data_IF_369019568438
#
_entry.id   IF_369019568438
#
_cell.length_a   1.000
_cell.length_b   1.000
_cell.length_c   1.000
_cell.angle_alpha   90.00
_cell.angle_beta   90.00
_cell.angle_gamma   90.00
#
_symmetry.space_group_name_H-M   'P 1'
#
loop_
_entity.id
_entity.type
_entity.pdbx_description
1 polymer ?
#
# COMPACT_ATOMS: atom_id res chain seq x y z
N UNK A 1 14.63 23.56 22.57
CA UNK A 1 14.05 24.44 21.43
C UNK A 1 15.16 24.30 20.35
N UNK A 2 14.61 23.34 19.38
CA UNK A 2 15.41 23.33 18.04
C UNK A 2 14.66 24.82 17.23
N UNK A 3 15.69 25.51 16.26
CA UNK A 3 15.38 26.41 15.63
C UNK A 3 14.19 26.40 15.21
N UNK A 4 13.09 27.09 14.91
CA UNK A 4 12.24 27.30 14.00
C UNK A 4 12.67 27.60 12.49
N UNK A 5 12.90 26.79 11.40
CA UNK A 5 13.42 26.96 10.50
C UNK A 5 12.40 27.49 9.60
N UNK A 6 12.05 28.58 8.97
CA UNK A 6 11.21 29.54 8.26
C UNK A 6 11.78 28.77 6.83
N UNK A 7 10.93 27.84 6.58
CA UNK A 7 10.44 27.20 5.27
C UNK A 7 10.21 28.44 4.42
N UNK A 8 9.77 29.25 2.91
CA UNK A 8 9.28 29.12 2.60
C UNK A 8 8.18 28.40 1.53
N UNK A 9 7.71 29.09 1.18
CA UNK A 9 6.24 28.56 0.44
C UNK A 9 6.87 27.87 -0.72
N UNK A 10 8.03 28.11 -1.32
CA UNK A 10 8.08 27.11 -3.05
C UNK A 10 8.39 26.16 -3.03
N UNK A 11 7.84 25.59 -4.27
CA UNK A 11 8.11 23.73 -4.37
C UNK A 11 8.31 23.92 -6.01
N UNK A 12 9.53 23.25 -5.59
CA UNK A 12 10.61 22.76 -7.02
C UNK A 12 9.26 22.12 -8.04
N UNK A 13 10.05 22.54 -9.29
CA UNK A 13 9.47 21.74 -10.35
C UNK A 13 10.23 20.18 -10.43
N UNK A 14 9.05 19.27 -10.38
CA UNK A 14 9.47 17.73 -10.69
C UNK A 14 10.61 17.83 -12.01
N UNK A 15 10.03 18.09 -12.72
CA UNK A 15 10.98 17.51 -14.28
C UNK A 15 12.54 18.40 -14.19
N UNK A 16 12.09 19.17 -13.52
CA UNK A 16 13.94 20.52 -13.23
C UNK A 16 14.93 19.47 -11.94
N UNK A 17 13.70 19.03 -10.93
CA UNK A 17 14.48 18.45 -9.70
C UNK A 17 14.62 17.02 -10.07
N UNK A 18 13.95 16.07 -10.62
CA UNK A 18 14.50 14.27 -11.64
C UNK A 18 15.94 14.89 -12.14
N UNK A 19 15.88 15.98 -12.95
CA UNK A 19 17.18 15.72 -13.85
C UNK A 19 18.49 16.36 -13.17
N UNK A 20 18.51 17.11 -11.97
CA UNK A 20 19.35 17.30 -11.02
C UNK A 20 19.45 16.32 -10.27
N UNK A 21 18.82 16.09 -9.86
CA UNK A 21 18.98 14.79 -9.09
C UNK A 21 18.12 13.62 -8.82
N UNK A 22 18.70 12.69 -9.59
CA UNK A 22 18.05 11.57 -10.44
C UNK A 22 17.88 10.53 -8.72
N UNK A 23 16.54 10.10 -8.69
CA UNK A 23 15.91 9.39 -7.38
C UNK A 23 16.03 7.45 -7.86
N UNK A 24 17.08 6.79 -7.60
CA UNK A 24 16.65 5.51 -7.92
C UNK A 24 15.49 4.31 -7.33
N UNK A 25 14.86 4.99 -6.34
CA UNK A 25 13.84 4.74 -5.98
C UNK A 25 12.59 5.60 -5.66
N UNK A 26 11.25 4.90 -5.81
CA UNK A 26 10.28 6.02 -5.53
C UNK A 26 9.27 5.09 -4.09
N UNK A 27 9.07 5.43 -3.16
CA UNK A 27 8.08 5.34 -2.17
C UNK A 27 7.04 5.79 -2.66
N UNK A 28 5.42 5.33 -3.07
CA UNK A 28 4.08 5.56 -3.57
C UNK A 28 3.12 5.47 -1.87
N UNK A 29 2.89 6.89 -1.57
CA UNK A 29 1.42 6.93 -0.75
C UNK A 29 0.44 6.85 -1.47
N UNK A 30 -0.98 6.87 -0.94
CA UNK A 30 -1.75 7.15 -0.54
C UNK A 30 -2.48 8.22 -1.68
N UNK A 31 -1.65 9.22 -1.48
CA UNK A 31 -1.97 10.79 -2.53
C UNK A 31 -1.63 10.48 -4.03
N UNK A 32 -0.95 9.00 -4.13
CA UNK A 32 -0.88 9.04 -5.89
C UNK A 32 -1.94 8.43 -6.31
N UNK A 33 -2.71 7.38 -5.59
CA UNK A 33 -4.29 7.28 -5.91
C UNK A 33 -5.19 8.10 -5.69
N UNK A 34 -5.25 9.18 -4.86
CA UNK A 34 -5.95 10.03 -4.87
C UNK A 34 -5.68 11.13 -5.85
N UNK A 35 -5.08 11.20 -6.92
CA UNK A 35 -4.62 11.90 -7.79
C UNK A 35 -5.03 11.45 -8.81
N UNK A 36 -5.50 10.43 -8.74
CA UNK A 36 -6.47 9.34 -10.41
C UNK A 36 -8.07 9.53 -9.77
N UNK A 37 -8.01 9.11 -8.63
CA UNK A 37 -9.48 8.85 -7.94
C UNK A 37 -9.87 9.36 -6.85
N UNK A 38 -10.72 10.52 -6.49
CA UNK A 38 -10.61 11.30 -5.29
C UNK A 38 -11.27 10.67 -4.45
N UNK A 39 -12.44 9.77 -4.42
CA UNK A 39 -12.91 8.63 -3.33
C UNK A 39 -12.47 7.65 -2.62
N UNK A 40 -11.00 7.31 -3.36
CA UNK A 40 -10.12 6.95 -2.39
C UNK A 40 -9.45 7.58 -1.13
N UNK A 41 -9.52 8.88 -1.00
CA UNK A 41 -9.36 9.42 0.41
C UNK A 41 -10.61 9.36 1.13
N UNK A 42 -10.18 8.59 2.07
CA UNK A 42 -11.17 8.02 3.34
C UNK A 42 -10.14 7.76 4.36
N UNK A 43 -10.78 7.96 5.86
CA UNK A 43 -9.83 8.22 7.25
C UNK A 43 -10.01 6.77 7.69
N UNK A 44 -11.06 5.57 7.33
CA UNK A 44 -10.60 4.09 7.76
C UNK A 44 -11.80 3.25 6.73
N UNK A 45 -10.98 2.39 6.46
CA UNK A 45 -11.41 0.99 6.02
C UNK A 45 -12.71 0.18 6.94
N UNK A 46 -12.10 0.16 7.79
CA UNK A 46 -13.01 -0.25 9.30
C UNK A 46 -14.09 0.35 9.47
N UNK A 47 -14.04 2.10 9.56
CA UNK A 47 -15.59 2.69 9.39
C UNK A 47 -16.44 2.61 7.97
N UNK A 48 -15.80 2.60 7.38
CA UNK A 48 -16.54 2.68 6.15
C UNK A 48 -17.19 0.79 5.43
N UNK A 49 -16.47 -0.18 6.04
CA UNK A 49 -17.07 -1.12 5.91
C UNK A 49 -18.28 -1.37 7.50
N UNK A 50 -18.55 -0.63 7.95
CA UNK A 50 -19.87 -0.34 9.31
C UNK A 50 -20.85 0.33 7.94
N UNK A 51 -20.61 0.40 7.11
CA UNK A 51 -21.99 1.57 6.38
C UNK A 51 -22.13 1.28 4.99
N UNK A 52 -21.29 -0.07 4.32
CA UNK A 52 -21.70 0.06 3.15
C UNK A 52 -22.87 -0.55 3.02
N UNK A 53 -23.26 -0.20 1.86
CA UNK A 53 -24.51 -0.18 1.42
C UNK A 53 -24.82 -1.63 1.05
N UNK A 54 -23.86 -2.61 0.79
CA UNK A 54 -24.07 -4.44 0.26
C UNK A 54 -23.35 -4.33 1.73
N UNK A 55 -24.23 -5.60 2.73
CA UNK A 55 -23.73 -6.18 3.73
C UNK A 55 -22.26 -5.91 4.59
N UNK A 56 -22.82 -5.07 5.08
CA UNK A 56 -22.03 -4.17 6.37
C UNK A 56 -21.62 -4.56 7.41
N UNK A 57 -20.79 -4.62 8.30
CA UNK A 57 -20.05 -5.33 9.64
C UNK A 57 -21.26 -5.15 10.71
N UNK A 58 -21.62 -6.08 10.73
CA UNK A 58 -23.23 -6.33 11.72
C UNK A 58 -22.19 -5.95 13.57
N UNK A 59 -23.18 -5.90 14.41
CA UNK A 59 -22.33 -5.96 16.03
C UNK A 59 -21.57 -7.60 16.50
N UNK A 60 -22.06 -9.02 15.58
CA UNK A 60 -21.48 -9.77 16.09
C UNK A 60 -20.10 -9.86 15.45
N UNK A 61 -19.51 -9.26 14.27
CA UNK A 61 -18.12 -9.08 13.33
C UNK A 61 -17.58 -8.16 14.37
N UNK A 62 -18.28 -6.91 14.30
CA UNK A 62 -17.65 -6.09 15.70
C UNK A 62 -16.65 -6.64 17.18
N UNK A 63 -18.01 -7.22 17.44
CA UNK A 63 -17.68 -8.16 18.92
C UNK A 63 -16.58 -8.68 18.63
N UNK A 64 -16.10 -9.48 17.02
CA UNK A 64 -14.74 -10.17 17.07
C UNK A 64 -13.46 -9.47 17.54
N UNK A 65 -13.57 -8.10 16.41
CA UNK A 65 -12.21 -7.01 16.41
C UNK A 65 -12.38 -6.23 17.21
N UNK A 66 -13.14 -6.01 18.57
CA UNK A 66 -13.13 -5.86 19.69
C UNK A 66 -12.57 -6.77 20.94
N UNK A 67 -13.04 -8.07 20.45
CA UNK A 67 -12.42 -8.94 21.46
C UNK A 67 -10.62 -9.45 21.16
N UNK A 68 -10.13 -9.25 19.92
CA UNK A 68 -9.07 -9.03 19.38
C UNK A 68 -8.51 -7.73 19.34
N UNK A 69 -8.93 -6.80 19.67
CA UNK A 69 -7.85 -5.42 20.26
C UNK A 69 -7.66 -4.89 18.58
N UNK A 70 -8.03 -4.83 17.67
CA UNK A 70 -7.68 -4.75 16.62
C UNK A 70 -9.03 -3.65 15.53
N UNK A 71 -8.25 -3.04 14.51
CA UNK A 71 -9.16 -3.12 13.30
C UNK A 71 -8.69 -3.74 12.19
N UNK A 72 -7.52 -4.31 12.10
CA UNK A 72 -6.52 -4.60 11.47
C UNK A 72 -7.70 -6.16 10.81
N UNK A 73 -8.19 -6.07 9.39
CA UNK A 73 -8.82 -6.77 8.87
C UNK A 73 -8.02 -8.93 8.43
N UNK A 74 -6.79 -8.76 8.29
CA UNK A 74 -5.95 -9.82 7.70
C UNK A 74 -5.40 -10.45 9.28
N UNK A 75 -5.96 -9.64 10.16
CA UNK A 75 -4.97 -10.42 11.86
C UNK A 75 -6.68 -11.00 11.82
N UNK A 76 -7.76 -10.27 12.50
CA UNK A 76 -9.15 -10.85 12.42
C UNK A 76 -9.60 -12.00 11.17
N UNK A 77 -9.70 -12.17 10.44
CA UNK A 77 -9.70 -13.10 9.00
C UNK A 77 -8.92 -14.36 9.64
N UNK A 78 -7.35 -14.54 9.89
CA UNK A 78 -6.36 -15.04 9.88
C UNK A 78 -6.64 -15.88 11.65
N UNK A 79 -6.77 -15.35 13.09
CA UNK A 79 -7.66 -15.61 14.07
C UNK A 79 -8.91 -16.58 13.75
N UNK A 80 -9.88 -15.94 12.95
CA UNK A 80 -11.02 -16.82 12.40
C UNK A 80 -10.59 -18.39 11.97
N UNK A 81 -10.19 -18.16 10.97
CA UNK A 81 -9.14 -19.00 10.20
C UNK A 81 -8.77 -20.63 11.32
N UNK A 82 -8.00 -20.08 11.70
CA UNK A 82 -7.23 -20.59 13.24
C UNK A 82 -8.25 -21.45 14.36
N UNK A 83 -9.31 -20.88 15.04
CA UNK A 83 -10.57 -20.99 15.42
C UNK A 83 -11.11 -22.43 14.73
N UNK A 84 -11.53 -21.56 13.53
CA UNK A 84 -12.21 -22.82 12.44
C UNK A 84 -10.93 -24.55 12.42
N UNK A 85 -9.91 -24.10 12.20
CA UNK A 85 -9.56 -25.12 12.20
C UNK A 85 -9.15 -25.85 13.50
N UNK A 86 -8.94 -25.45 14.76
CA UNK A 86 -8.96 -26.14 15.74
C UNK A 86 -10.41 -26.23 16.63
N UNK A 87 -11.44 -25.87 16.15
CA UNK A 87 -13.07 -26.54 16.28
C UNK A 87 -13.11 -27.88 15.62
N UNK A 88 -12.65 -27.69 14.33
CA UNK A 88 -12.65 -29.04 13.11
C UNK A 88 -11.86 -30.19 14.07
N UNK A 89 -10.67 -30.03 14.25
CA UNK A 89 -9.57 -30.86 14.86
C UNK A 89 -10.22 -31.01 16.71
N UNK A 90 -11.05 -30.70 17.30
CA UNK A 90 -11.57 -31.04 18.33
C UNK A 90 -12.95 -31.29 18.06
N UNK A 91 -12.99 -31.93 17.49
CA UNK A 91 -14.43 -32.19 16.88
C UNK A 91 -15.69 -31.47 17.47
N UNK A 92 -15.43 -30.10 17.48
CA UNK A 92 -16.05 -28.76 17.85
C UNK A 92 -17.26 -28.53 16.96
N UNK A 93 -18.99 -28.84 17.11
CA UNK A 93 -19.74 -28.46 15.77
C UNK A 93 -20.08 -27.35 16.07
N UNK A 94 -19.19 -26.27 15.51
CA UNK A 94 -19.69 -24.46 15.55
C UNK A 94 -19.47 -24.22 13.88
N UNK A 95 -20.25 -23.78 13.29
CA UNK A 95 -19.96 -23.11 11.82
C UNK A 95 -19.68 -21.54 11.98
N UNK A 96 -20.09 -21.24 13.46
CA UNK A 96 -19.92 -19.81 13.87
C UNK A 96 -18.94 -18.77 13.48
N UNK A 97 -17.09 -19.21 13.41
CA UNK A 97 -15.98 -18.72 13.24
C UNK A 97 -16.03 -19.00 11.78
N UNK A 98 -16.56 -19.94 10.74
CA UNK A 98 -16.64 -19.71 9.52
C UNK A 98 -17.52 -18.48 8.88
N UNK A 99 -19.06 -18.79 9.10
CA UNK A 99 -19.56 -17.75 9.33
C UNK A 99 -19.11 -16.13 9.24
N UNK A 100 -18.89 -15.71 10.27
CA UNK A 100 -17.97 -14.42 10.55
C UNK A 100 -16.65 -14.39 9.47
N UNK A 101 -15.98 -14.95 9.46
CA UNK A 101 -15.02 -14.98 8.29
C UNK A 101 -15.61 -14.50 6.87
N UNK A 102 -16.64 -14.84 6.77
CA UNK A 102 -17.08 -14.75 5.24
C UNK A 102 -17.77 -13.66 5.13
N UNK A 103 -18.43 -13.15 6.29
CA UNK A 103 -19.09 -11.89 6.43
C UNK A 103 -18.16 -10.11 6.64
N UNK A 104 -17.35 -10.62 7.38
CA UNK A 104 -16.12 -10.14 7.32
C UNK A 104 -15.38 -10.03 6.22
N UNK A 105 -14.85 -11.00 5.53
CA UNK A 105 -14.11 -10.89 3.67
C UNK A 105 -15.46 -10.16 3.09
N UNK A 106 -16.56 -10.62 3.09
CA UNK A 106 -17.59 -9.83 2.37
C UNK A 106 -17.43 -8.66 2.65
N UNK A 107 -17.52 -7.99 3.57
CA UNK A 107 -17.44 -6.71 3.82
C UNK A 107 -16.21 -5.73 3.54
N UNK A 108 -15.61 -6.14 3.40
CA UNK A 108 -14.20 -5.87 3.62
C UNK A 108 -13.98 -5.91 1.67
N UNK A 109 -14.48 -6.67 0.81
CA UNK A 109 -14.68 -6.91 -0.32
C UNK A 109 -15.65 -5.25 -1.09
N UNK A 110 -16.79 -5.63 -0.32
CA UNK A 110 -17.87 -4.68 -0.61
C UNK A 110 -17.56 -3.08 -0.80
N UNK A 111 -16.22 -2.54 1.11
CA UNK A 111 -15.85 -1.51 1.21
C UNK A 111 -14.42 -1.10 0.18
N UNK A 112 -13.90 -2.05 0.19
CA UNK A 112 -12.66 -2.19 -1.05
C UNK A 112 -12.99 -1.60 -2.27
N UNK A 113 -13.98 -2.15 -2.89
CA UNK A 113 -14.90 -1.84 -4.44
C UNK A 113 -15.15 -0.37 -4.32
N UNK A 114 -16.21 -0.09 -2.97
CA UNK A 114 -16.61 1.35 -2.84
C UNK A 114 -15.61 2.36 -2.78
N UNK A 115 -14.77 2.48 -2.26
CA UNK A 115 -13.43 3.87 -2.55
C UNK A 115 -12.74 3.55 -3.35
N UNK A 116 -12.76 2.11 -4.43
CA UNK A 116 -11.43 1.93 -5.39
C UNK A 116 -12.01 2.28 -6.65
N UNK A 117 -11.03 2.86 -7.27
CA UNK A 117 -11.55 3.22 -9.13
C UNK A 117 -12.38 1.94 -9.74
N UNK A 118 -13.64 2.18 -10.28
CA UNK A 118 -13.86 0.84 -11.28
C UNK A 118 -13.22 0.95 -12.19
N UNK A 119 -12.88 -0.52 -12.83
CA UNK A 119 -12.24 -0.54 -14.02
C UNK A 119 -12.56 0.07 -15.21
N UNK A 120 -13.96 0.18 -15.62
CA UNK A 120 -14.29 0.80 -16.05
C UNK A 120 -14.27 1.75 -16.41
N UNK A 121 -13.86 2.57 -15.90
CA UNK A 121 -13.56 4.60 -15.67
C UNK A 121 -11.79 4.61 -15.76
N UNK A 122 -11.48 3.65 -15.80
CA UNK A 122 -9.92 3.72 -15.89
C UNK A 122 -9.15 4.09 -17.45
N UNK A 123 -8.56 5.04 -17.28
CA UNK A 123 -8.29 5.55 -18.92
C UNK A 123 -6.71 4.71 -19.13
N UNK A 124 -6.32 4.45 -20.45
CA UNK A 124 -5.46 3.48 -20.97
C UNK A 124 -3.89 4.62 -20.71
N UNK A 125 -4.27 5.80 -20.88
CA UNK A 125 -3.17 6.99 -21.29
C UNK A 125 -2.64 7.28 -19.82
N UNK A 126 -3.87 7.10 -18.79
CA UNK A 126 -3.49 7.50 -17.42
C UNK A 126 -2.08 6.02 -17.30
N UNK A 127 -2.86 4.56 -17.52
CA UNK A 127 -2.05 3.78 -16.84
C UNK A 127 -0.21 3.65 -18.09
N UNK A 128 -0.81 4.01 -19.14
CA UNK A 128 0.78 3.81 -19.48
C UNK A 128 1.25 5.20 -18.92
N UNK A 129 0.60 6.26 -18.87
CA UNK A 129 1.99 7.68 -18.11
C UNK A 129 2.13 6.72 -17.00
N UNK A 130 1.48 6.24 -15.98
CA UNK A 130 2.08 5.29 -14.87
C UNK A 130 3.16 4.51 -15.04
N UNK A 131 2.57 3.39 -16.13
CA UNK A 131 3.81 2.46 -16.30
C UNK A 131 5.06 2.95 -16.98
N UNK A 132 5.40 4.25 -17.58
CA UNK A 132 6.02 4.87 -18.03
C UNK A 132 7.05 5.07 -16.57
N UNK A 133 6.19 6.28 -15.48
CA UNK A 133 6.85 6.65 -14.48
C UNK A 133 7.85 5.79 -13.74
N UNK A 134 6.79 4.87 -13.42
CA UNK A 134 7.03 3.77 -12.45
C UNK A 134 8.11 2.85 -13.06
N UNK A 135 7.95 2.71 -14.40
CA UNK A 135 9.80 1.87 -15.09
C UNK A 135 11.18 2.79 -14.58
N UNK A 136 11.20 3.83 -14.54
CA UNK A 136 12.43 4.76 -14.35
C UNK A 136 13.20 4.56 -13.21
N UNK A 137 12.44 4.14 -12.10
CA UNK A 137 13.14 3.72 -11.01
C UNK A 137 13.56 2.34 -10.52
N UNK A 138 15.04 2.01 -10.00
CA UNK A 138 15.01 1.08 -9.68
C UNK A 138 14.36 -0.08 -8.87
N UNK A 139 13.62 0.58 -8.29
CA UNK A 139 13.07 0.11 -6.98
C UNK A 139 11.73 0.83 -6.78
N UNK A 140 10.39 0.58 -7.06
CA UNK A 140 9.16 0.87 -6.75
C UNK A 140 8.60 0.21 -4.92
N UNK A 141 8.47 1.04 -4.17
CA UNK A 141 7.66 0.64 -3.12
C UNK A 141 6.27 1.26 -2.81
N UNK A 142 5.55 0.67 -2.92
CA UNK A 142 4.36 0.65 -2.91
C UNK A 142 3.59 0.70 -1.25
N UNK A 143 3.33 1.53 -0.72
CA UNK A 143 2.52 1.15 0.56
C UNK A 143 0.80 1.15 0.63
N UNK A 144 0.50 1.36 -0.78
CA UNK A 144 -0.97 1.37 -1.02
C UNK A 144 -1.39 0.14 -1.29
N UNK A 145 -2.45 -0.58 -0.91
CA UNK A 145 -3.12 -1.79 -1.59
C UNK A 145 -4.45 -1.11 -2.83
N UNK A 146 -4.24 -0.15 -3.14
CA UNK A 146 -5.53 -0.47 -4.60
C UNK A 146 -4.47 -0.91 -5.57
N UNK A 147 -5.34 -1.49 -6.84
CA UNK A 147 -4.93 -1.48 -7.90
C UNK A 147 -4.19 -0.87 -8.79
N UNK A 148 -3.91 0.19 -8.84
CA UNK A 148 -3.26 1.51 -10.10
C UNK A 148 -1.62 1.01 -10.31
N UNK A 149 -0.90 0.93 -9.13
CA UNK A 149 0.16 0.08 -9.56
C UNK A 149 0.46 -1.15 -9.97
N UNK A 150 -0.91 -2.26 -9.77
CA UNK A 150 -0.35 -3.80 -10.47
C UNK A 150 -1.27 -3.32 -11.87
N UNK A 151 -1.86 -2.40 -11.72
CA UNK A 151 -2.67 -2.55 -13.55
C UNK A 151 -1.82 -1.52 -14.28
N UNK A 152 -0.63 -0.51 -13.57
CA UNK A 152 0.35 -0.18 -14.72
C UNK A 152 1.30 -1.07 -15.08
N UNK A 153 1.43 -1.87 -14.26
CA UNK A 153 2.51 -3.19 -13.83
C UNK A 153 2.29 -3.92 -15.23
N UNK A 154 0.96 -4.44 -15.62
CA UNK A 154 0.54 -4.93 -16.26
C UNK A 154 0.46 -4.46 -17.50
N UNK A 155 0.76 -3.00 -17.74
CA UNK A 155 0.55 -2.69 -19.27
C UNK A 155 2.19 -3.44 -19.72
N UNK A 156 3.03 -3.42 -18.99
CA UNK A 156 4.19 -3.89 -19.47
C UNK A 156 5.25 -4.66 -18.59
N UNK A 157 4.66 -5.87 -18.20
CA UNK A 157 5.06 -6.58 -17.39
C UNK A 157 7.15 -7.16 -17.22
N UNK A 158 7.63 -7.37 -18.42
CA UNK A 158 8.78 -7.47 -18.68
C UNK A 158 9.63 -6.53 -18.50
N UNK A 159 9.16 -4.87 -17.70
CA UNK A 159 10.15 -4.03 -17.78
C UNK A 159 9.91 -3.85 -15.97
N UNK A 160 9.15 -5.11 -15.22
CA UNK A 160 9.41 -4.93 -13.50
C UNK A 160 9.64 -6.67 -13.34
N UNK A 161 9.86 -6.28 -11.87
CA UNK A 161 9.74 -7.28 -11.45
C UNK A 161 9.44 -7.49 -9.99
N UNK A 162 8.49 -8.00 -9.61
CA UNK A 162 7.45 -7.91 -8.62
C UNK A 162 7.39 -9.04 -7.61
N UNK A 163 8.93 -10.23 -7.98
CA UNK A 163 9.03 -11.26 -7.23
C UNK A 163 8.44 -12.39 -7.28
N UNK A 164 7.14 -12.71 -7.79
CA UNK A 164 6.11 -13.43 -7.97
C UNK A 164 6.21 -14.17 -9.40
N UNK A 165 6.88 -14.24 -10.32
CA UNK A 165 7.32 -14.71 -11.69
C UNK A 165 7.62 -15.66 -11.04
N UNK A 166 7.21 -16.67 -10.94
CA UNK A 166 7.57 -18.55 -10.39
C UNK A 166 6.14 -19.08 -10.94
N UNK A 167 6.19 -20.65 -11.49
CA UNK A 167 5.12 -21.33 -11.21
C UNK A 167 4.34 -21.09 -10.16
N UNK A 168 4.45 -21.24 -9.04
CA UNK A 168 3.28 -21.15 -7.54
C UNK A 168 3.16 -19.77 -7.14
N UNK A 169 3.34 -18.77 -8.15
CA UNK A 169 3.60 -17.42 -8.24
C UNK A 169 3.71 -16.92 -5.99
N UNK A 170 4.35 -17.76 -5.58
CA UNK A 170 4.96 -17.18 -4.10
C UNK A 170 6.18 -16.64 -4.34
N UNK A 171 6.32 -15.93 -2.95
CA UNK A 171 7.07 -14.92 -2.75
C UNK A 171 8.41 -16.11 -2.32
N UNK A 172 9.83 -16.05 -2.73
CA UNK A 172 11.10 -16.69 -2.75
C UNK A 172 12.00 -15.93 -2.72
N UNK A 173 12.51 -15.91 -0.95
CA UNK A 173 14.03 -15.39 -1.02
C UNK A 173 15.17 -15.49 -1.76
N UNK A 174 15.77 -16.91 -2.34
CA UNK A 174 16.55 -17.16 -2.90
C UNK A 174 16.47 -16.22 -4.40
N UNK A 175 14.88 -16.27 -4.96
CA UNK A 175 15.01 -15.55 -6.18
C UNK A 175 14.94 -13.93 -6.47
N UNK A 176 14.57 -13.30 -5.30
CA UNK A 176 14.69 -11.76 -4.90
C UNK A 176 16.01 -11.19 -4.71
N UNK A 177 16.57 -11.87 -4.38
CA UNK A 177 17.75 -11.08 -4.46
C UNK A 177 18.81 -10.86 -6.00
N UNK A 178 18.40 -11.43 -6.93
CA UNK A 178 18.64 -11.29 -8.24
C UNK A 178 18.32 -9.64 -8.89
N UNK A 179 20.44 -9.04 -9.17
CA UNK A 179 20.25 -7.65 -9.97
C UNK A 179 19.21 -8.04 -11.69
N UNK A 180 18.32 -7.30 -11.58
CA UNK A 180 17.94 -7.29 -13.16
C UNK A 180 17.92 -5.85 -13.27
N UNK A 181 17.59 -5.79 -14.83
CA UNK A 181 17.35 -4.33 -15.30
C UNK A 181 15.72 -4.01 -15.33
N UNK A 182 15.28 -4.94 -14.95
CA UNK A 182 13.65 -4.42 -14.51
C UNK A 182 13.28 -3.54 -13.49
N UNK A 183 12.70 -3.15 -13.16
CA UNK A 183 11.82 -2.08 -11.81
C UNK A 183 11.57 -3.13 -10.99
N UNK A 184 12.33 -3.29 -9.84
CA UNK A 184 11.65 -3.94 -8.50
C UNK A 184 10.33 -2.99 -7.92
N UNK A 185 9.13 -3.77 -8.20
CA UNK A 185 7.80 -3.69 -7.54
C UNK A 185 7.55 -4.25 -5.96
N UNK A 186 7.56 -3.41 -5.03
CA UNK A 186 7.80 -3.94 -3.51
C UNK A 186 6.58 -3.55 -2.81
N UNK A 187 5.31 -4.26 -2.63
CA UNK A 187 4.24 -4.02 -1.82
C UNK A 187 4.47 -4.04 -0.19
N UNK A 188 4.88 -3.04 0.42
CA UNK A 188 5.27 -2.51 1.76
C UNK A 188 4.09 -3.08 2.54
N UNK A 189 2.75 -2.99 2.55
CA UNK A 189 1.71 -3.44 3.10
C UNK A 189 0.83 -4.18 2.46
N UNK A 190 1.70 -4.66 1.44
CA UNK A 190 0.53 -6.02 0.21
C UNK A 190 0.33 -4.93 -0.10
N UNK A 191 -1.16 -6.01 -0.76
CA UNK A 191 -1.89 -5.32 -2.29
C UNK A 191 -3.54 -6.53 -2.27
N UNK A 192 -4.11 -6.13 -3.27
CA UNK A 192 -5.02 -6.51 -3.12
C UNK A 192 -4.78 -7.86 -3.99
N UNK A 193 -3.99 -8.01 -4.55
CA UNK A 193 -4.06 -9.01 -5.45
C UNK A 193 -2.72 -10.11 -4.76
N UNK A 194 -2.43 -9.94 -3.98
CA UNK A 194 -1.32 -10.54 -2.83
C UNK A 194 -2.29 -11.17 -1.60
N UNK A 195 -2.13 -12.54 -1.59
CA UNK A 195 -2.65 -13.69 -0.11
C UNK A 195 -1.27 -13.88 0.61
N UNK A 196 -1.36 -14.38 2.04
CA UNK A 196 -0.56 -15.29 2.45
C UNK A 196 -1.18 -16.33 2.60
N UNK A 197 -0.21 -17.36 3.66
CA UNK A 197 -0.97 -18.86 3.63
C UNK A 197 -0.63 -18.48 5.55
N UNK A 198 -0.87 -19.34 6.03
CA UNK A 198 -0.89 -19.44 7.49
C UNK A 198 0.44 -19.57 8.43
N UNK A 199 1.57 -19.94 7.32
CA UNK A 199 2.91 -19.82 7.68
C UNK A 199 3.69 -18.56 7.39
N UNK A 200 2.45 -17.99 6.61
CA UNK A 200 3.37 -16.14 6.57
C UNK A 200 3.79 -15.89 5.49
N UNK A 201 3.95 -17.08 4.23
CA UNK A 201 4.46 -17.06 3.04
C UNK A 201 3.42 -16.45 1.87
N UNK A 202 3.68 -15.40 1.51
CA UNK A 202 2.95 -14.86 0.38
C UNK A 202 2.99 -14.84 -1.01
N UNK A 203 1.40 -14.79 -1.66
CA UNK A 203 1.52 -15.65 -3.01
C UNK A 203 0.70 -14.11 -3.79
N UNK A 204 0.83 -14.49 -4.94
CA UNK A 204 0.34 -13.71 -6.04
C UNK A 204 -1.17 -13.84 -6.81
N UNK A 205 -2.16 -13.54 -6.66
CA UNK A 205 -3.62 -14.08 -7.47
C UNK A 205 -3.30 -13.94 -8.71
N UNK A 206 -3.36 -14.69 -9.56
CA UNK A 206 -3.52 -14.21 -11.29
C UNK A 206 -4.66 -13.91 -12.04
N UNK A 207 -5.10 -12.75 -12.08
CA UNK A 207 -6.16 -12.25 -12.90
C UNK A 207 -6.01 -11.47 -13.32
N UNK A 208 -6.69 -10.95 -14.62
CA UNK A 208 -6.57 -10.49 -15.52
C UNK A 208 -6.97 -8.99 -15.10
N UNK A 209 -6.53 -7.58 -15.75
CA UNK A 209 -7.41 -6.38 -15.10
C UNK A 209 -8.26 -6.14 -14.60
N UNK A 210 -9.25 -6.79 -15.68
CA UNK A 210 -11.29 -6.48 -15.23
C UNK A 210 -11.15 -7.23 -13.67
N UNK A 211 -10.76 -8.35 -13.80
CA UNK A 211 -11.28 -9.42 -12.74
C UNK A 211 -10.18 -9.52 -11.24
N UNK A 212 -9.01 -8.41 -11.70
CA UNK A 212 -7.95 -8.00 -10.45
C UNK A 212 -8.77 -7.91 -8.90
N UNK A 213 -9.60 -7.09 -9.26
CA UNK A 213 -10.48 -6.61 -8.15
C UNK A 213 -11.52 -7.83 -7.77
N UNK A 214 -12.13 -8.48 -8.58
CA UNK A 214 -13.52 -9.75 -8.27
C UNK A 214 -12.51 -10.98 -7.67
N UNK A 215 -11.14 -11.16 -8.11
CA UNK A 215 -10.22 -12.32 -7.68
C UNK A 215 -10.35 -12.14 -6.48
N UNK A 216 -10.48 -11.22 -5.33
CA UNK A 216 -10.36 -11.38 -4.11
C UNK A 216 -11.64 -11.82 -3.46
N UNK A 217 -12.80 -11.26 -4.27
CA UNK A 217 -13.86 -12.01 -3.75
C UNK A 217 -13.63 -14.09 -3.96
N UNK A 218 -13.88 -14.26 -5.18
CA UNK A 218 -13.79 -15.24 -6.27
C UNK A 218 -13.26 -16.35 -5.22
N UNK A 219 -12.42 -16.10 -4.09
CA UNK A 219 -12.07 -17.21 -3.67
C UNK A 219 -12.64 -17.91 -2.17
N UNK A 220 -13.58 -18.56 -2.74
CA UNK A 220 -15.06 -19.25 -2.18
C UNK A 220 -14.78 -19.57 -1.14
N UNK A 221 -13.52 -20.57 -0.15
CA UNK A 221 -13.83 -21.76 0.73
C UNK A 221 -12.77 -20.98 1.62
N UNK A 222 -13.10 -21.11 3.30
CA UNK A 222 -11.83 -21.27 3.59
C UNK A 222 -11.44 -22.64 3.84
N UNK A 223 -12.17 -23.23 3.61
CA UNK A 223 -11.82 -24.97 3.16
C UNK A 223 -11.00 -25.48 2.40
N UNK A 224 -11.01 -24.79 0.55
CA UNK A 224 -10.28 -24.70 -0.66
C UNK A 224 -9.26 -23.96 -0.37
N UNK A 225 -8.68 -23.08 -0.20
CA UNK A 225 -7.25 -22.32 0.14
C UNK A 225 -6.95 -22.06 1.84
N UNK A 226 -5.86 -22.12 1.72
CA UNK A 226 -4.85 -22.09 3.09
C UNK A 226 -4.74 -20.54 3.09
N UNK A 227 -4.79 -19.82 2.14
CA UNK A 227 -4.82 -18.10 2.54
C UNK A 227 -5.32 -17.73 2.80
N UNK A 228 -5.08 -16.17 3.30
CA UNK A 228 -5.93 -15.07 3.38
C UNK A 228 -5.50 -13.49 2.79
N UNK A 229 -6.51 -12.69 2.68
CA UNK A 229 -5.62 -11.39 2.32
C UNK A 229 -4.32 -11.11 2.69
N UNK A 230 -3.63 -10.29 1.77
CA UNK A 230 -2.53 -9.58 2.52
C UNK A 230 -2.25 -8.58 1.71
N UNK A 231 -2.90 -7.89 2.93
CA UNK A 231 -2.75 -6.43 2.74
C UNK A 231 -3.41 -5.76 4.67
N UNK A 232 -2.35 -4.45 4.21
CA UNK A 232 -2.29 -3.66 6.25
C UNK A 232 -2.28 -2.30 5.91
N UNK A 233 -4.42 -2.48 5.95
CA UNK A 233 -4.78 -0.92 5.71
C UNK A 233 -4.72 0.03 6.61
N UNK A 234 -5.01 -0.80 8.12
CA UNK A 234 -5.21 -0.20 9.30
C UNK A 234 -4.66 -0.47 10.32
N UNK A 235 -4.71 0.12 11.23
CA UNK A 235 -3.70 -0.05 13.00
C UNK A 235 -2.82 0.97 13.45
N UNK A 236 -2.60 0.49 14.72
CA UNK A 236 -1.19 1.49 15.41
C UNK A 236 -0.06 0.92 14.42
N UNK A 237 0.74 1.74 14.49
CA UNK A 237 2.46 1.24 13.74
C UNK A 237 2.73 -0.52 14.07
N UNK A 238 2.54 -0.33 15.64
CA UNK A 238 2.85 -1.50 15.85
C UNK A 238 1.93 -3.04 15.79
N UNK A 239 0.88 -2.51 15.01
CA UNK A 239 -0.02 -3.72 14.79
C UNK A 239 0.63 -3.63 13.01
N UNK A 240 0.78 -2.62 12.64
CA UNK A 240 1.67 -3.21 10.93
C UNK A 240 2.73 -3.72 11.19
N UNK A 241 3.26 -3.25 12.26
CA UNK A 241 4.77 -3.95 12.33
C UNK A 241 4.97 -5.42 12.82
N UNK A 242 3.69 -5.58 13.95
CA UNK A 242 3.65 -7.24 13.83
C UNK A 242 3.43 -7.76 12.44
N UNK A 243 2.50 -7.34 11.74
CA UNK A 243 1.82 -8.29 10.52
C UNK A 243 2.72 -8.19 9.32
N UNK A 244 4.32 -6.70 9.37
CA UNK A 244 5.15 -7.22 8.24
C UNK A 244 5.83 -8.61 8.74
N UNK A 245 5.98 -8.20 10.18
CA UNK A 245 7.14 -9.31 10.55
C UNK A 245 6.47 -10.50 10.53
N UNK A 246 5.13 -10.92 10.31
CA UNK A 246 4.47 -12.47 10.03
C UNK A 246 4.56 -12.59 9.01
N UNK A 247 5.04 -11.63 7.64
CA UNK A 247 5.23 -12.04 6.38
C UNK A 247 6.39 -12.23 5.99
N UNK A 248 7.24 -12.68 5.70
CA UNK A 248 8.53 -13.24 5.17
C UNK A 248 8.43 -12.28 3.62
N UNK A 249 7.54 -12.13 3.10
CA UNK A 249 7.61 -10.91 1.48
C UNK A 249 7.93 -9.78 2.31
N UNK A 250 6.41 -9.30 3.35
CA UNK A 250 6.31 -7.69 3.70
C UNK A 250 7.79 -7.45 4.38
N UNK A 251 8.49 -7.99 5.31
CA UNK A 251 9.31 -8.35 6.31
C UNK A 251 10.91 -7.80 4.92
N UNK A 252 10.84 -8.72 3.60
CA UNK A 252 11.65 -8.34 3.04
C UNK A 252 11.51 -6.58 2.28
N UNK A 253 10.92 -6.83 2.24
CA UNK A 253 10.32 -5.10 1.18
C UNK A 253 10.39 -3.96 2.12
N UNK A 254 10.34 -4.34 3.46
CA UNK A 254 10.68 -3.62 4.77
C UNK A 254 12.25 -3.21 4.75
N UNK A 255 13.00 -4.60 5.20
CA UNK A 255 14.51 -4.40 4.92
C UNK A 255 15.12 -3.71 3.37
N UNK A 256 14.56 -4.05 2.31
CA UNK A 256 14.96 -2.87 1.23
C UNK A 256 14.60 -1.56 0.78
N UNK A 257 13.65 -1.08 1.69
CA UNK A 257 13.45 0.01 2.22
C UNK A 257 14.62 0.71 2.92
N UNK A 258 14.83 -0.18 4.22
CA UNK A 258 16.03 0.21 4.98
C UNK A 258 17.14 0.06 4.60
N UNK A 259 17.33 -0.49 3.22
CA UNK A 259 18.49 -1.01 2.51
C UNK A 259 18.41 0.27 1.79
N UNK A 260 17.62 1.34 0.87
CA UNK A 260 17.42 1.99 -0.02
C UNK A 260 18.73 2.92 0.34
N UNK A 261 19.55 3.64 -0.65
CA UNK A 261 20.84 4.44 -0.65
C UNK A 261 20.66 5.47 -1.45
N UNK A 262 21.50 6.75 -1.28
CA UNK A 262 21.74 8.15 -2.05
C UNK A 262 19.75 8.80 -2.07
N UNK A 263 19.50 8.99 -3.33
CA UNK A 263 18.33 10.11 -3.51
C UNK A 263 16.99 8.57 -3.50
N UNK A 264 16.11 8.90 -3.07
CA UNK A 264 14.24 8.62 -2.92
C UNK A 264 13.36 9.37 -3.01
N UNK A 265 12.60 9.15 -4.19
CA UNK A 265 11.14 10.15 -4.43
C UNK A 265 10.54 9.49 -3.51
N UNK A 266 9.31 10.24 -2.79
CA UNK A 266 8.50 10.34 -1.60
C UNK A 266 7.62 10.92 -2.85
N UNK A 267 6.39 10.05 -2.89
CA UNK A 267 5.05 10.75 -3.77
C UNK A 267 4.14 10.26 -3.16
N UNK A 268 2.96 11.27 -2.99
CA UNK A 268 1.66 11.08 -2.44
C UNK A 268 1.68 10.91 -0.69
N UNK A 269 2.54 10.19 -0.12
CA UNK A 269 2.68 9.99 1.19
C UNK A 269 3.04 10.54 2.69
N UNK A 270 2.02 10.86 3.23
CA UNK A 270 2.20 11.57 4.45
C UNK A 270 3.29 11.52 5.69
N UNK A 271 3.39 10.62 5.85
CA UNK A 271 4.39 9.69 6.73
C UNK A 271 3.59 10.00 7.73
N UNK A 272 2.98 10.06 8.06
CA UNK A 272 1.81 10.18 9.68
C UNK A 272 2.26 9.19 10.53
N UNK A 273 1.60 8.94 11.99
CA UNK A 273 1.94 8.48 13.10
C UNK A 273 1.45 6.96 12.96
N UNK A 274 0.64 6.73 12.20
CA UNK A 274 0.71 5.22 11.77
C UNK A 274 1.64 4.67 10.64
N UNK A 275 2.78 5.10 10.60
CA UNK A 275 3.45 5.05 9.85
C UNK A 275 4.93 4.90 10.02
N UNK A 276 5.08 4.71 11.21
CA UNK A 276 6.19 4.93 12.22
C UNK A 276 7.70 4.27 12.00
N UNK A 277 7.09 2.88 10.95
CA UNK A 277 7.57 2.03 10.97
C UNK A 277 8.53 1.85 9.48
N UNK A 278 7.77 3.15 8.31
CA UNK A 278 8.51 3.71 7.31
C UNK A 278 9.41 5.07 7.48
N UNK A 279 9.11 5.66 8.69
CA UNK A 279 9.46 6.49 8.97
C UNK A 279 11.21 6.02 9.71
N UNK A 280 10.83 5.24 10.76
CA UNK A 280 12.31 4.60 11.37
C UNK A 280 12.98 3.58 9.90
N UNK A 281 12.14 3.58 9.42
CA UNK A 281 13.09 2.61 7.79
C UNK A 281 13.68 3.66 7.08
N UNK A 282 13.39 4.99 6.41
CA UNK A 282 13.67 5.97 5.85
C UNK A 282 14.84 6.42 7.02
N UNK A 283 14.70 6.69 8.08
CA UNK A 283 16.09 7.20 9.07
C UNK A 283 16.86 6.14 9.17
N UNK A 284 16.59 4.87 9.20
CA UNK A 284 18.08 3.75 9.25
C UNK A 284 18.47 3.65 7.67
N UNK A 285 18.10 3.91 6.52
CA UNK A 285 18.52 3.91 5.04
C UNK A 285 19.77 4.60 4.72
N UNK A 286 21.12 3.90 3.86
CA UNK A 286 21.77 5.04 3.92
C UNK A 286 21.23 6.53 2.69
N UNK A 287 20.52 6.88 2.84
CA UNK A 287 19.64 8.33 2.03
C UNK A 287 20.53 9.45 2.50
N UNK A 288 21.11 10.16 0.99
CA UNK A 288 21.53 11.41 1.13
C UNK A 288 20.51 12.33 0.37
N UNK A 289 19.23 11.94 -0.06
CA UNK A 289 18.34 13.11 -0.47
C UNK A 289 16.77 12.46 -0.48
N UNK A 290 16.21 13.03 0.25
CA UNK A 290 14.72 12.46 0.28
C UNK A 290 13.92 14.11 -0.53
N UNK A 291 13.31 13.50 -1.61
CA UNK A 291 12.56 14.35 -2.86
C UNK A 291 11.29 13.65 -2.50
N UNK A 292 10.28 14.94 -1.72
CA UNK A 292 8.96 14.50 -1.07
C UNK A 292 8.28 15.55 -1.83
N UNK A 293 7.13 14.97 -2.72
CA UNK A 293 5.78 15.63 -3.04
C UNK A 293 5.04 16.59 -2.09
N UNK A 294 4.62 18.09 -2.67
CA UNK A 294 3.77 18.05 -1.76
C UNK A 294 2.55 18.93 -2.52
N UNK A 295 1.39 18.42 -2.37
CA UNK A 295 0.43 19.15 -2.49
C UNK A 295 -0.20 20.45 -2.78
N UNK A 296 0.02 21.36 -3.68
CA UNK A 296 -0.18 22.81 -3.22
C UNK A 296 -1.13 23.49 -3.21
N UNK A 297 -1.53 22.94 -2.31
CA UNK A 297 -3.25 23.84 -1.74
C UNK A 297 -2.98 25.60 -1.20
N UNK A 298 -2.18 25.69 -0.57
CA UNK A 298 -1.73 26.96 0.21
C UNK A 298 -0.60 26.70 0.42
N UNK A 299 0.22 28.22 0.70
CA UNK A 299 1.50 28.79 1.58
C UNK A 299 1.95 28.40 2.70
N UNK A 300 0.35 28.29 3.60
CA UNK A 300 0.59 27.99 4.69
C UNK A 300 0.64 26.57 4.80
N UNK A 301 -0.07 25.52 3.98
CA UNK A 301 -0.19 24.40 4.26
C UNK A 301 1.12 23.84 3.89
N UNK A 302 1.77 24.46 2.47
CA UNK A 302 3.37 24.05 1.92
C UNK A 302 4.38 24.08 3.17
N UNK A 303 3.80 25.41 4.14
CA UNK A 303 5.23 25.65 5.15
C UNK A 303 4.91 24.29 6.17
N UNK A 304 3.32 24.18 6.59
CA UNK A 304 3.10 23.23 7.60
C UNK A 304 3.75 22.31 6.92
N UNK A 305 3.63 21.14 5.87
CA UNK A 305 4.18 20.14 5.01
C UNK A 305 5.82 19.97 5.63
N UNK A 306 6.44 21.31 5.12
CA UNK A 306 8.01 21.58 5.03
C UNK A 306 8.58 21.37 6.49
N UNK A 307 7.71 21.87 7.25
CA UNK A 307 8.20 21.82 9.34
C UNK A 307 7.86 20.18 9.72
N UNK A 308 6.79 19.80 8.90
CA UNK A 308 6.22 18.33 9.38
C UNK A 308 7.75 17.21 8.85
N UNK A 309 7.81 17.44 7.85
CA UNK A 309 9.31 16.36 7.18
C UNK A 309 10.61 16.97 7.59
N UNK A 310 10.57 18.10 7.97
CA UNK A 310 12.17 18.13 8.54
C UNK A 310 12.00 18.33 10.35
N UNK A 311 10.74 18.18 10.90
CA UNK A 311 11.19 17.66 11.88
C UNK A 311 10.95 16.16 12.00
N UNK A 312 10.43 15.68 10.71
CA UNK A 312 10.62 13.83 10.94
C UNK A 312 12.29 13.61 10.79
N UNK A 313 12.63 14.20 10.25
CA UNK A 313 14.42 13.89 9.39
C UNK A 313 15.32 14.41 10.75
N UNK A 314 15.37 15.74 11.27
CA UNK A 314 16.15 16.32 12.10
C UNK A 314 16.96 16.22 12.72
N UNK A 315 17.43 14.80 13.29
CA UNK A 315 18.50 14.22 13.81
C UNK A 315 19.32 13.47 12.74
N UNK A 316 19.15 13.35 11.53
CA UNK A 316 19.72 12.90 10.26
C UNK A 316 20.88 13.35 9.18
N UNK A 317 21.63 13.49 8.48
CA UNK A 317 22.61 14.37 7.55
C UNK A 317 21.83 13.76 6.31
N UNK A 318 20.43 14.59 6.33
CA UNK A 318 19.68 13.59 5.39
C UNK A 318 19.18 15.66 4.23
N UNK A 319 19.68 15.35 3.01
CA UNK A 319 19.05 16.40 2.35
C UNK A 319 17.76 16.53 2.25
N UNK A 320 16.70 17.47 2.34
CA UNK A 320 15.29 17.60 1.93
C UNK A 320 14.89 18.22 0.59
N UNK A 321 14.47 17.57 -0.05
CA UNK A 321 13.63 18.94 -1.41
C UNK A 321 12.50 18.36 -1.57
N UNK A 322 11.52 19.47 -1.86
CA UNK A 322 10.76 19.39 -1.59
C UNK A 322 9.56 20.35 -2.80
N UNK A 323 9.03 19.38 -3.69
CA UNK A 323 8.27 19.79 -4.96
C UNK A 323 7.03 19.50 -5.38
N UNK A 324 6.68 20.29 -6.19
CA UNK A 324 5.07 20.37 -6.46
C UNK A 324 4.55 19.23 -6.78
N UNK A 325 3.94 18.23 -6.21
CA UNK A 325 2.90 17.00 -6.71
C UNK A 325 2.40 17.33 -8.18
N UNK A 326 1.88 18.28 -8.50
CA UNK A 326 0.92 18.16 -9.58
C UNK A 326 1.83 18.36 -11.10
N UNK A 327 3.38 18.83 -10.63
CA UNK A 327 4.16 18.57 -11.66
C UNK A 327 4.92 17.01 -12.18
N UNK A 328 4.55 16.33 -10.83
CA UNK A 328 4.98 14.74 -10.87
C UNK A 328 3.90 14.36 -12.33
N UNK A 329 4.47 12.72 -12.82
CA UNK A 329 3.55 12.84 -13.88
C UNK A 329 2.24 12.36 -13.25
N UNK A 330 2.89 11.17 -12.14
CA UNK A 330 1.07 10.71 -11.11
C UNK A 330 0.86 11.54 -10.39
N UNK A 331 1.28 12.74 -10.21
CA UNK A 331 -0.42 13.74 -9.95
C UNK A 331 -0.20 14.61 -11.31
N UNK A 332 -0.79 14.39 -12.50
CA UNK A 332 -1.19 15.36 -13.56
C UNK A 332 -2.61 14.81 -13.02
N UNK A 333 -2.97 16.13 -13.06
CA UNK A 333 -4.80 16.68 -13.37
C UNK A 333 -5.15 16.21 -14.68
N UNK A 334 -4.74 15.76 -15.19
CA UNK A 334 -4.84 15.12 -16.75
C UNK A 334 -5.25 13.76 -16.53
N UNK A 335 -4.69 13.23 -15.42
CA UNK A 335 -5.43 11.62 -15.56
C UNK A 335 -6.35 11.41 -14.14
N UNK A 336 -6.95 12.40 -13.63
CA UNK A 336 -7.91 12.62 -12.79
C UNK A 336 -9.44 12.35 -13.27
N UNK A 337 -10.02 11.28 -12.79
CA UNK A 337 -11.39 10.39 -12.90
C UNK A 337 -12.43 11.40 -12.00
N UNK A 338 -12.85 11.92 -13.24
CA UNK A 338 -13.97 12.69 -12.19
C UNK A 338 -15.13 11.65 -11.41
N UNK A 339 -15.76 11.97 -10.17
CA UNK A 339 -16.34 11.15 -9.40
C UNK A 339 -17.72 11.01 -9.91
N UNK A 340 -18.31 9.58 -10.45
CA UNK A 340 -19.59 9.65 -11.00
C UNK A 340 -20.69 10.35 -9.86
N UNK A 341 -21.11 11.01 -10.15
CA UNK A 341 -22.41 11.40 -9.54
C UNK A 341 -24.06 10.67 -9.48
#
# INVERSE_FOLDING_TARGET
MTPFQEFDAELEDWNTLSASQPCSGLLLGNGASMAVWHDFYYDSLFEKAKSVSEKPLSQTELSVFDALGTRNFEHVLSALKTASKVNKALAISSASPRKRYYAIKEALINCTQDVHIPWRLMQADTLRCWQQELARYATVYCSNYDLLTPWAVMQAPKQFNDLFDNPSATFELGNALGKGKATRVLYLHGAMHLVKNQEGKARKLNADEATLLSSFAVNHSISALDDVPLFVSEGSSDDKRKSIRYCDYLSFCHEQLMAHKDALCLFGHSLSEQDQHLINALRQAPLKTLCISIYPRSEAFIRFQKNHYAALFADKKLTLRFYNSKTHPLGSSKHSVPVEV
#
